data_IF_740857475124
#
_entry.id   IF_740857475124
#
_cell.length_a   1.000
_cell.length_b   1.000
_cell.length_c   1.000
_cell.angle_alpha   90.00
_cell.angle_beta   90.00
_cell.angle_gamma   90.00
#
_symmetry.space_group_name_H-M   'P 1'
#
loop_
_entity.id
_entity.type
_entity.pdbx_description
1 polymer ?
#
# COMPACT_ATOMS: atom_id res chain seq x y z
N UNK A 1 -8.28 -2.68 0.98
CA UNK A 1 -8.22 -2.85 2.35
C UNK A 1 -8.04 -2.14 3.08
N UNK A 2 -7.09 -1.29 2.72
CA UNK A 2 -7.08 0.10 3.82
C UNK A 2 -7.82 1.09 3.65
N UNK A 3 -9.37 1.30 3.03
CA UNK A 3 -9.99 1.98 2.86
C UNK A 3 -11.47 1.07 3.91
N UNK A 4 -11.57 -0.59 3.47
CA UNK A 4 -12.35 -1.23 4.38
C UNK A 4 -11.77 -1.08 6.02
N UNK A 5 -11.05 -1.30 6.42
CA UNK A 5 -10.12 -1.34 7.61
C UNK A 5 -9.95 -0.46 8.43
N UNK A 6 -10.00 1.21 7.81
CA UNK A 6 -10.19 2.44 8.49
C UNK A 6 -11.06 3.04 8.73
N UNK A 7 -11.93 3.21 9.47
CA UNK A 7 -13.16 3.85 9.80
C UNK A 7 -13.20 5.30 10.35
N UNK A 8 -12.37 5.71 11.06
CA UNK A 8 -11.72 7.23 10.88
C UNK A 8 -10.36 7.15 11.15
N UNK A 9 -9.78 7.98 10.45
CA UNK A 9 -8.28 7.89 9.97
C UNK A 9 -8.19 9.02 8.24
N UNK A 10 -6.46 7.89 8.10
CA UNK A 10 -6.81 8.58 6.68
C UNK A 10 -5.93 7.57 5.59
N UNK A 11 -6.06 7.50 4.81
CA UNK A 11 -5.52 6.45 3.56
C UNK A 11 -4.71 7.07 2.79
N UNK A 12 -3.57 6.63 2.61
CA UNK A 12 -2.59 7.82 1.50
C UNK A 12 -2.27 6.44 0.71
N UNK A 13 -1.72 7.32 -0.51
CA UNK A 13 -1.20 6.95 -1.86
C UNK A 13 0.15 7.01 -2.34
N UNK A 14 1.03 6.33 -2.66
CA UNK A 14 2.08 7.11 -3.04
C UNK A 14 3.10 6.29 -4.17
N UNK A 15 3.05 7.16 -5.14
CA UNK A 15 3.82 6.31 -6.33
C UNK A 15 5.17 7.16 -6.65
N UNK A 16 6.10 6.03 -6.41
CA UNK A 16 7.65 6.55 -7.06
C UNK A 16 7.89 5.60 -7.91
N UNK A 17 9.03 6.17 -8.47
CA UNK A 17 9.76 5.24 -9.48
C UNK A 17 10.69 4.67 -9.13
N UNK A 18 11.32 3.57 -9.30
CA UNK A 18 12.35 2.93 -8.53
C UNK A 18 12.97 2.55 -9.79
N UNK A 19 13.34 2.26 -10.68
CA UNK A 19 13.67 1.78 -11.87
C UNK A 19 13.25 2.45 -13.27
N UNK A 20 14.14 2.78 -14.17
CA UNK A 20 13.64 3.64 -15.65
C UNK A 20 14.87 2.54 -16.40
N UNK A 21 14.18 2.46 -17.58
CA UNK A 21 15.01 1.58 -18.82
C UNK A 21 14.50 3.04 -19.87
N UNK A 22 15.30 2.86 -20.91
CA UNK A 22 14.25 3.84 -21.98
C UNK A 22 13.12 3.17 -22.57
N UNK A 23 12.82 1.82 -22.05
CA UNK A 23 11.63 1.52 -22.90
C UNK A 23 10.69 1.19 -21.78
N UNK A 24 11.03 1.53 -20.08
CA UNK A 24 10.30 0.40 -19.33
C UNK A 24 10.39 1.54 -18.03
N UNK A 25 9.60 1.38 -17.02
CA UNK A 25 10.30 2.29 -15.73
C UNK A 25 8.91 0.95 -14.70
N UNK A 26 9.61 0.94 -13.81
CA UNK A 26 9.06 -0.06 -12.58
C UNK A 26 8.57 1.33 -11.52
N UNK A 27 7.38 1.21 -11.08
CA UNK A 27 7.10 2.00 -9.89
C UNK A 27 5.93 1.05 -8.36
N UNK A 28 6.80 1.74 -7.53
CA UNK A 28 6.51 1.19 -6.57
C UNK A 28 5.12 2.17 -5.87
N UNK A 29 4.35 1.68 -5.86
CA UNK A 29 2.56 1.71 -5.14
C UNK A 29 3.17 1.68 -3.57
N UNK A 30 2.84 2.12 -2.70
CA UNK A 30 2.41 2.51 -1.54
C UNK A 30 1.65 2.81 -0.88
N UNK A 31 0.54 1.96 -0.10
CA UNK A 31 -0.15 2.15 0.73
C UNK A 31 -0.16 2.15 2.05
N UNK A 32 -0.63 3.31 2.66
CA UNK A 32 -1.12 3.13 4.23
C UNK A 32 -2.07 4.11 4.71
N UNK A 33 -2.13 2.98 5.60
CA UNK A 33 -3.40 3.58 6.28
C UNK A 33 -3.04 3.63 7.84
N UNK A 34 -4.26 4.11 8.63
CA UNK A 34 -4.47 4.26 9.77
C UNK A 34 -5.61 3.43 10.94
N UNK A 35 -5.74 2.34 9.66
CA UNK A 35 -6.86 1.47 10.13
C UNK A 35 -6.55 0.65 11.44
N UNK A 36 -7.30 -0.25 11.57
CA UNK A 36 -7.33 -1.38 12.98
C UNK A 36 -6.03 -2.00 12.73
N UNK A 37 -5.27 -2.63 11.47
CA UNK A 37 -4.38 -2.94 11.37
C UNK A 37 -4.30 -4.56 10.67
N UNK A 38 -3.62 -5.63 10.58
CA UNK A 38 -3.91 -6.99 9.69
C UNK A 38 -3.42 -7.48 10.84
N UNK A 39 -4.34 -8.62 11.10
CA UNK A 39 -3.82 -9.73 12.18
C UNK A 39 -2.81 -10.84 11.72
N UNK A 40 -1.76 -11.11 12.52
CA UNK A 40 -0.59 -11.66 12.34
C UNK A 40 -1.05 -12.54 11.52
N UNK A 41 -2.03 -13.40 11.58
CA UNK A 41 -2.45 -14.85 11.03
C UNK A 41 -2.83 -14.52 9.57
N UNK A 42 -3.34 -13.10 9.42
CA UNK A 42 -3.82 -12.80 7.99
C UNK A 42 -2.48 -12.20 6.96
N UNK A 43 -1.37 -12.63 7.79
CA UNK A 43 -0.18 -11.87 6.92
C UNK A 43 0.61 -13.60 5.41
N UNK A 44 0.37 -14.26 5.88
CA UNK A 44 0.16 -15.79 5.21
C UNK A 44 -0.29 -15.57 4.00
N UNK A 45 -1.32 -15.01 3.94
CA UNK A 45 -2.15 -14.89 2.47
C UNK A 45 -2.37 -13.43 1.75
N UNK A 46 -1.11 -12.48 1.89
CA UNK A 46 -0.80 -11.16 1.28
C UNK A 46 0.14 -11.34 0.07
#
# INVERSE_FOLDING_TARGET
NAIKFTEQGSVRVSVSRVQATEESATLLFVIRDTGIGIAEDELDHI
#
